data_IF_827461204249
#
_entry.id   IF_827461204249
#
_cell.length_a   1.000
_cell.length_b   1.000
_cell.length_c   1.000
_cell.angle_alpha   90.00
_cell.angle_beta   90.00
_cell.angle_gamma   90.00
#
_symmetry.space_group_name_H-M   'P 1'
#
loop_
_entity.id
_entity.type
_entity.pdbx_description
1 polymer ?
#
# COMPACT_ATOMS: atom_id res chain seq x y z
N UNK A 1 15.08 -0.41 -30.22
CA UNK A 1 14.86 0.55 -29.23
C UNK A 1 13.91 -0.42 -28.08
N UNK A 2 14.21 -0.66 -26.90
CA UNK A 2 13.63 -1.54 -26.09
C UNK A 2 12.46 -0.44 -25.38
N UNK A 3 11.22 -0.64 -25.50
CA UNK A 3 10.12 -0.01 -25.09
C UNK A 3 10.24 0.13 -23.80
N UNK A 4 10.04 0.71 -22.49
CA UNK A 4 9.90 0.63 -20.92
C UNK A 4 8.34 0.65 -21.39
N UNK A 5 8.12 -0.44 -21.05
CA UNK A 5 6.51 -0.57 -20.31
C UNK A 5 6.65 -0.77 -18.83
N UNK A 6 5.76 0.25 -18.36
CA UNK A 6 5.22 0.79 -17.21
C UNK A 6 4.07 0.29 -16.62
N UNK A 7 4.08 -0.57 -15.23
CA UNK A 7 3.10 -1.11 -14.80
C UNK A 7 2.52 0.09 -13.40
N UNK A 8 1.30 0.45 -13.39
CA UNK A 8 0.66 1.56 -12.51
C UNK A 8 -0.23 0.05 -11.72
N UNK A 9 -0.68 0.85 -10.71
CA UNK A 9 -1.40 0.19 -9.01
C UNK A 9 -1.45 1.77 -8.33
N UNK A 10 -2.98 1.25 -8.27
CA UNK A 10 -3.62 2.36 -6.91
C UNK A 10 -3.78 1.74 -5.93
N UNK A 11 -3.34 2.11 -4.56
CA UNK A 11 -3.56 1.54 -3.29
C UNK A 11 -4.66 2.23 -2.44
N UNK A 12 -5.63 2.13 -2.37
CA UNK A 12 -6.98 2.78 -1.71
C UNK A 12 -7.02 2.14 -0.20
N UNK A 13 -6.98 3.88 0.77
CA UNK A 13 -6.94 3.93 2.06
C UNK A 13 -7.85 4.27 2.79
N UNK A 14 -8.98 4.48 2.45
CA UNK A 14 -10.31 5.23 3.45
C UNK A 14 -11.08 4.56 4.10
N UNK A 15 -10.59 3.17 4.10
CA UNK A 15 -11.13 1.91 5.01
C UNK A 15 -10.71 0.88 5.22
N UNK A 16 -10.53 0.07 6.22
CA UNK A 16 -9.47 -0.83 6.83
C UNK A 16 -10.67 -1.84 5.59
N UNK A 17 -11.35 -2.08 5.26
CA UNK A 17 -12.11 -2.98 4.19
C UNK A 17 -10.90 -2.93 2.85
N UNK A 18 -10.79 -1.89 2.69
CA UNK A 18 -10.32 -2.04 1.03
C UNK A 18 -9.11 -1.43 1.32
N UNK A 19 -8.53 -2.02 2.30
CA UNK A 19 -6.63 -1.78 2.56
C UNK A 19 -6.79 -3.66 2.66
N UNK A 20 -7.99 -4.45 2.53
CA UNK A 20 -7.57 -5.35 3.37
C UNK A 20 -7.51 -6.19 4.77
N UNK A 21 -7.43 -5.39 5.16
CA UNK A 21 -7.55 -5.24 6.93
C UNK A 21 -8.69 -5.73 7.74
N UNK A 22 -9.42 -6.54 7.02
CA UNK A 22 -10.54 -7.29 8.02
C UNK A 22 -10.69 -8.86 8.13
N UNK A 23 -9.39 -9.32 8.63
CA UNK A 23 -9.25 -10.50 8.29
C UNK A 23 -8.67 -10.93 10.15
N UNK A 24 -8.22 -11.90 9.99
CA UNK A 24 -7.77 -12.26 11.56
C UNK A 24 -6.27 -12.21 12.23
N UNK A 25 -5.44 -12.09 10.97
CA UNK A 25 -4.73 -11.67 11.11
C UNK A 25 -4.12 -10.45 11.52
N UNK A 26 -5.06 -9.43 10.93
CA UNK A 26 -4.99 -8.10 11.53
C UNK A 26 -5.70 -7.55 12.33
N UNK A 27 -6.56 -8.86 12.54
CA UNK A 27 -7.07 -8.07 14.12
C UNK A 27 -6.43 -8.27 15.79
N UNK A 28 -5.79 -9.67 15.06
CA UNK A 28 -4.40 -9.67 16.27
C UNK A 28 -3.28 -8.62 16.22
N UNK A 29 -3.28 -7.76 15.06
CA UNK A 29 -2.30 -7.04 15.03
C UNK A 29 -3.13 -5.52 15.48
N UNK A 30 -4.37 -5.21 15.39
CA UNK A 30 -5.12 -4.04 15.43
C UNK A 30 -5.05 -4.36 17.43
N UNK A 31 -5.04 -5.40 17.92
CA UNK A 31 -5.26 -5.38 19.29
C UNK A 31 -3.70 -5.60 19.92
N UNK A 32 -2.79 -5.66 19.87
CA UNK A 32 -1.61 -5.53 19.83
C UNK A 32 -1.44 -3.92 19.85
N UNK A 33 -1.50 -3.29 18.95
CA UNK A 33 -1.30 -1.51 18.40
C UNK A 33 -2.84 -1.13 18.75
N UNK A 34 -3.47 -1.24 19.36
CA UNK A 34 -4.81 -0.57 20.20
C UNK A 34 -4.31 0.90 20.28
N UNK A 35 -3.27 1.04 21.05
CA UNK A 35 -2.66 1.89 21.85
C UNK A 35 -1.95 3.36 21.04
N UNK A 36 -1.92 2.52 19.49
CA UNK A 36 -0.50 3.33 18.33
C UNK A 36 -2.39 3.54 17.37
N UNK A 37 -1.52 4.56 16.17
CA UNK A 37 -2.36 4.31 14.92
C UNK A 37 -1.75 3.33 13.89
N UNK A 38 -2.65 1.99 14.55
CA UNK A 38 -2.55 1.15 13.89
C UNK A 38 -2.42 1.27 12.35
N UNK A 39 -3.69 1.90 11.79
CA UNK A 39 -4.14 2.27 10.62
C UNK A 39 -2.90 2.82 9.46
N UNK A 40 -1.64 3.84 10.34
CA UNK A 40 -0.70 4.29 10.02
C UNK A 40 0.22 3.59 9.99
N UNK A 41 0.41 2.73 11.03
CA UNK A 41 1.39 1.90 10.49
C UNK A 41 1.07 0.51 9.76
N UNK A 42 -0.13 -0.12 9.68
CA UNK A 42 0.29 -1.14 8.38
C UNK A 42 0.31 -0.08 7.47
N UNK A 43 0.07 0.98 7.02
CA UNK A 43 -0.23 2.17 5.84
C UNK A 43 1.13 1.78 5.52
N UNK A 44 2.44 2.05 6.47
CA UNK A 44 3.12 2.14 6.32
C UNK A 44 4.34 1.04 5.96
N UNK A 45 3.43 -0.12 6.30
CA UNK A 45 4.32 -1.88 6.41
C UNK A 45 3.76 -2.09 4.45
N UNK A 46 2.47 -1.45 4.29
CA UNK A 46 1.95 -2.04 2.78
C UNK A 46 2.72 -1.19 1.84
N UNK A 47 3.22 0.50 2.04
CA UNK A 47 4.02 0.87 1.45
C UNK A 47 5.57 0.62 1.27
N UNK A 48 6.12 -0.06 2.59
CA UNK A 48 7.45 -0.65 2.60
C UNK A 48 7.64 -1.47 1.58
N UNK A 49 7.07 -2.64 1.40
CA UNK A 49 7.05 -4.08 0.70
C UNK A 49 6.41 -3.54 -0.96
N UNK A 50 5.63 -2.31 -1.38
CA UNK A 50 5.94 -2.01 -2.38
C UNK A 50 7.13 -1.60 -2.77
N UNK A 51 7.87 -0.67 -2.14
CA UNK A 51 9.28 -0.08 -2.52
C UNK A 51 9.89 -1.26 -2.70
N UNK A 52 9.65 -2.47 -1.74
CA UNK A 52 10.92 -3.69 -1.84
C UNK A 52 10.41 -4.42 -3.24
N UNK A 53 9.27 -4.34 -3.77
CA UNK A 53 8.68 -5.07 -5.08
C UNK A 53 9.28 -3.98 -6.44
N UNK A 54 9.93 -2.99 -6.00
CA UNK A 54 10.35 -2.09 -7.01
C UNK A 54 8.89 -1.47 -7.59
N UNK A 55 7.63 -0.80 -6.48
CA UNK A 55 7.18 -0.12 -6.69
C UNK A 55 7.81 1.76 -6.77
N UNK A 56 6.85 2.46 -6.87
CA UNK A 56 7.52 3.91 -7.25
C UNK A 56 6.25 4.82 -6.67
N UNK A 57 6.26 5.22 -5.52
CA UNK A 57 5.42 6.27 -5.70
C UNK A 57 5.16 7.44 -6.23
N UNK A 58 4.18 7.65 -6.84
CA UNK A 58 4.28 9.15 -8.15
C UNK A 58 3.04 9.82 -7.88
N UNK A 59 2.00 9.65 -6.52
CA UNK A 59 1.12 10.67 -6.34
C UNK A 59 0.30 10.16 -5.33
N UNK A 60 -0.49 10.78 -4.80
CA UNK A 60 -1.57 10.89 -3.39
C UNK A 60 -2.42 11.85 -3.60
N UNK A 61 -3.93 11.28 -3.68
CA UNK A 61 -4.64 12.07 -3.74
C UNK A 61 -5.33 12.62 -1.96
N UNK A 62 -5.77 14.04 -2.32
CA UNK A 62 -6.43 14.32 -0.71
C UNK A 62 -7.09 13.53 -0.05
N UNK A 63 -7.18 12.00 -0.77
CA UNK A 63 -8.97 11.46 -0.66
C UNK A 63 -8.95 10.00 -0.08
N UNK A 64 -7.59 9.39 0.30
CA UNK A 64 -6.85 8.46 0.55
C UNK A 64 -6.28 7.01 -0.49
N UNK A 65 -6.23 7.74 -1.41
CA UNK A 65 -5.38 6.72 -2.38
C UNK A 65 -3.96 7.24 -2.75
N UNK A 66 -3.11 6.45 -2.87
CA UNK A 66 -1.74 6.19 -3.29
C UNK A 66 -1.70 5.87 -4.80
N UNK A 67 -0.97 6.62 -5.87
CA UNK A 67 -0.84 5.76 -7.09
C UNK A 67 0.80 5.45 -7.03
N UNK A 68 1.26 4.11 -7.45
CA UNK A 68 2.49 3.69 -8.08
C UNK A 68 2.66 3.23 -9.39
N UNK A 69 3.77 3.39 -9.79
CA UNK A 69 4.13 3.02 -11.01
C UNK A 69 5.26 1.89 -10.85
N UNK A 70 5.42 0.78 -11.65
CA UNK A 70 7.52 0.22 -12.11
C UNK A 70 7.70 -0.10 -12.91
N UNK A 71 8.32 -0.16 -13.62
CA UNK A 71 9.36 -0.68 -14.72
C UNK A 71 8.70 -2.31 -14.75
N UNK A 72 7.84 -2.71 -15.80
CA UNK A 72 7.76 -4.00 -16.30
C UNK A 72 8.92 -5.09 -16.40
N UNK A 73 9.14 -5.98 -15.54
CA UNK A 73 10.19 -6.58 -15.95
C UNK A 73 10.08 -7.68 -17.28
N UNK A 74 11.27 -7.34 -18.19
CA UNK A 74 11.15 -7.21 -19.52
C UNK A 74 10.85 -9.24 -19.35
#
# INVERSE_FOLDING_TARGET
MSHTKWEYKIVDHSNSTSMGYTNPETEDFKELHKDNNWKLEMMNIEINKLGEDGWEMVGINGNNEIYFKRMQAS
#
